data_IF_036404639948
#
_entry.id   IF_036404639948
#
_cell.length_a   1.000
_cell.length_b   1.000
_cell.length_c   1.000
_cell.angle_alpha   90.00
_cell.angle_beta   90.00
_cell.angle_gamma   90.00
#
_symmetry.space_group_name_H-M   'P 1'
#
loop_
_entity.id
_entity.type
_entity.pdbx_description
1 polymer ?
#
# COMPACT_ATOMS: atom_id res chain seq x y z
N UNK A 1 -39.25 -37.67 35.83
CA UNK A 1 -37.78 -37.87 36.46
C UNK A 1 -36.68 -36.53 36.55
N UNK A 2 -37.28 -36.05 38.23
CA UNK A 2 -36.54 -34.90 38.36
C UNK A 2 -35.11 -35.27 38.78
N UNK A 3 -33.99 -34.77 37.80
CA UNK A 3 -32.46 -34.70 38.31
C UNK A 3 -31.97 -33.68 38.06
N UNK A 4 -31.87 -33.18 39.71
CA UNK A 4 -30.98 -32.11 40.48
C UNK A 4 -30.09 -31.69 40.19
N UNK A 5 -29.83 -30.70 40.30
CA UNK A 5 -28.60 -29.96 41.24
C UNK A 5 -27.68 -30.47 41.39
N UNK A 6 -26.20 -30.44 40.66
CA UNK A 6 -24.57 -30.14 41.54
C UNK A 6 -23.98 -29.19 40.79
N UNK A 7 -24.22 -27.84 41.88
CA UNK A 7 -23.63 -27.04 42.14
C UNK A 7 -22.12 -26.73 41.94
N UNK A 8 -20.97 -26.87 41.67
CA UNK A 8 -19.62 -27.05 42.25
C UNK A 8 -18.99 -25.80 42.37
N UNK A 9 -19.02 -25.20 43.77
CA UNK A 9 -18.44 -24.19 44.26
C UNK A 9 -16.95 -24.52 44.20
N UNK A 10 -15.85 -24.25 43.78
CA UNK A 10 -14.64 -24.12 44.09
C UNK A 10 -14.01 -23.42 45.83
N UNK A 11 -13.87 -23.75 46.42
CA UNK A 11 -13.34 -23.42 47.83
C UNK A 11 -12.11 -22.31 47.49
N UNK A 12 -12.60 -21.12 47.32
CA UNK A 12 -10.90 -20.42 47.44
C UNK A 12 -9.80 -20.23 48.78
N UNK A 13 -9.01 -20.77 48.74
CA UNK A 13 -7.88 -21.36 49.75
C UNK A 13 -7.34 -19.52 50.03
N UNK A 14 -7.35 -18.94 51.39
CA UNK A 14 -6.73 -17.42 51.78
C UNK A 14 -5.30 -17.72 51.25
N UNK A 15 -4.68 -16.93 50.46
CA UNK A 15 -3.29 -17.13 49.88
C UNK A 15 -2.84 -15.24 50.58
N UNK A 16 -2.22 -15.67 51.88
CA UNK A 16 -1.58 -14.81 52.55
C UNK A 16 -1.07 -13.77 52.24
N UNK A 17 -0.85 -12.74 51.86
CA UNK A 17 0.03 -11.45 51.62
C UNK A 17 0.81 -11.23 52.63
N UNK A 18 2.16 -11.04 52.07
CA UNK A 18 3.62 -10.47 52.66
C UNK A 18 3.11 -9.47 52.70
N UNK A 19 3.78 -8.91 53.41
CA UNK A 19 3.82 -7.27 54.44
C UNK A 19 4.99 -6.29 53.46
N UNK A 20 4.59 -5.01 53.59
CA UNK A 20 5.13 -3.92 53.41
C UNK A 20 6.38 -3.81 53.56
N UNK A 21 7.34 -4.10 53.08
CA UNK A 21 8.61 -3.63 53.46
C UNK A 21 9.05 -1.88 52.75
N UNK A 22 8.48 -1.18 53.32
CA UNK A 22 9.37 0.49 53.47
C UNK A 22 10.94 0.08 54.31
N UNK A 23 11.75 -0.01 52.84
CA UNK A 23 13.24 0.59 53.08
C UNK A 23 13.59 1.75 52.37
N UNK A 24 13.21 3.22 52.73
CA UNK A 24 14.41 4.00 53.71
C UNK A 24 15.19 4.60 52.79
N UNK A 25 14.78 5.82 52.22
CA UNK A 25 15.68 7.40 51.73
C UNK A 25 17.43 7.09 52.59
N UNK A 26 18.11 6.80 50.85
CA UNK A 26 19.63 7.45 51.14
C UNK A 26 19.87 8.66 50.35
N UNK A 27 19.40 10.28 51.34
CA UNK A 27 20.68 11.29 50.09
C UNK A 27 21.77 11.18 50.51
N UNK A 28 22.53 10.62 49.78
CA UNK A 28 24.18 10.90 50.10
C UNK A 28 24.31 12.31 48.69
N UNK A 29 24.90 13.33 49.23
CA UNK A 29 25.27 14.49 48.78
C UNK A 29 26.78 14.16 48.11
N UNK A 30 27.25 14.15 47.38
CA UNK A 30 28.39 14.56 46.69
C UNK A 30 28.17 15.69 45.73
N UNK A 31 28.64 17.05 46.01
CA UNK A 31 29.06 18.07 45.45
C UNK A 31 30.55 17.27 44.76
N UNK A 32 30.72 17.57 43.35
CA UNK A 32 31.80 17.70 42.45
C UNK A 32 31.18 18.56 41.57
N UNK A 33 32.24 19.41 41.50
CA UNK A 33 32.49 20.21 40.34
C UNK A 33 31.56 20.49 39.07
N UNK A 34 31.02 21.41 39.07
CA UNK A 34 30.35 22.00 37.96
C UNK A 34 31.45 22.93 36.69
N UNK A 35 31.91 21.73 35.74
CA UNK A 35 32.04 21.52 34.65
C UNK A 35 31.03 22.33 33.44
N UNK A 36 31.30 23.14 32.82
CA UNK A 36 30.50 23.99 32.07
C UNK A 36 30.13 23.02 30.92
N UNK A 37 28.37 22.33 30.04
CA UNK A 37 29.07 21.59 29.71
C UNK A 37 28.72 21.85 28.07
N UNK A 38 30.13 21.73 27.69
CA UNK A 38 30.76 21.86 26.19
C UNK A 38 28.97 21.27 25.37
N UNK A 39 29.17 22.55 24.61
CA UNK A 39 27.81 22.32 23.61
C UNK A 39 27.34 20.47 23.14
N UNK A 40 26.85 20.06 23.42
CA UNK A 40 25.88 18.11 22.95
C UNK A 40 25.92 18.80 21.66
N UNK A 41 26.95 17.57 20.77
CA UNK A 41 26.74 17.46 19.54
C UNK A 41 25.06 17.13 19.46
N UNK A 42 24.43 17.75 19.08
CA UNK A 42 23.12 17.27 18.74
C UNK A 42 23.01 15.88 17.83
N UNK A 43 21.95 15.33 18.84
CA UNK A 43 22.13 13.73 18.59
C UNK A 43 21.60 13.49 16.87
N UNK A 44 22.34 12.66 16.59
CA UNK A 44 22.19 12.11 14.90
C UNK A 44 21.06 11.74 14.80
N UNK A 45 20.62 12.33 13.37
CA UNK A 45 19.09 12.50 13.73
C UNK A 45 19.02 10.55 12.80
N UNK A 46 18.96 9.73 14.01
CA UNK A 46 18.47 8.40 13.17
C UNK A 46 17.16 8.43 12.42
N UNK A 47 17.50 8.03 11.22
CA UNK A 47 15.72 7.90 9.86
C UNK A 47 14.89 7.25 10.90
N UNK A 48 14.03 7.82 11.38
CA UNK A 48 12.65 6.88 12.09
C UNK A 48 12.20 6.17 11.09
N UNK A 49 12.52 4.79 11.29
CA UNK A 49 12.05 3.16 11.03
C UNK A 49 10.85 3.62 10.59
N UNK A 50 10.14 3.69 9.13
CA UNK A 50 9.10 4.23 8.52
C UNK A 50 8.02 2.49 8.96
N UNK A 51 7.41 2.70 9.99
CA UNK A 51 6.40 1.56 10.56
C UNK A 51 5.66 0.74 9.30
N UNK A 52 5.77 -0.10 8.88
CA UNK A 52 4.94 -1.26 7.81
C UNK A 52 3.53 -0.89 8.49
N UNK A 53 2.47 -0.66 7.67
CA UNK A 53 1.40 -0.28 8.02
C UNK A 53 1.41 -1.55 6.96
N UNK A 54 -0.07 -2.70 7.83
CA UNK A 54 -1.12 -3.29 7.15
C UNK A 54 -2.50 -2.76 6.27
N UNK A 55 -2.43 -3.25 5.33
CA UNK A 55 -3.50 -3.25 4.51
C UNK A 55 -4.99 -2.94 5.06
N UNK A 56 -5.78 -1.61 5.29
CA UNK A 56 -6.98 -1.73 6.03
C UNK A 56 -8.61 -2.33 5.05
N UNK A 57 -8.12 -2.48 3.67
CA UNK A 57 -9.15 -2.78 2.89
C UNK A 57 -9.42 -4.62 3.48
N UNK A 58 -10.84 -5.00 4.14
CA UNK A 58 -10.85 -5.79 4.10
C UNK A 58 -10.90 -6.95 2.80
N UNK A 59 -11.26 -6.42 1.47
CA UNK A 59 -11.10 -7.24 0.24
C UNK A 59 -9.64 -8.01 0.10
N UNK A 60 -8.56 -6.91 0.16
CA UNK A 60 -7.33 -7.40 0.03
C UNK A 60 -6.63 -8.42 1.17
N UNK A 61 -7.12 -7.89 2.41
CA UNK A 61 -6.51 -8.77 3.40
C UNK A 61 -6.60 -10.54 3.19
N UNK A 62 -8.13 -10.15 2.81
CA UNK A 62 -8.84 -11.85 2.46
C UNK A 62 -7.93 -12.42 1.26
N UNK A 63 -7.79 -11.84 0.01
CA UNK A 63 -7.04 -12.24 -0.75
C UNK A 63 -5.21 -12.46 -0.53
N UNK A 64 -4.72 -11.42 0.41
CA UNK A 64 -3.28 -12.18 1.16
C UNK A 64 -3.43 -13.19 2.06
N UNK A 65 -4.32 -13.57 2.44
CA UNK A 65 -4.60 -14.48 3.78
C UNK A 65 -4.91 -15.81 2.77
N UNK A 66 -5.80 -15.79 1.82
CA UNK A 66 -6.09 -17.42 0.78
C UNK A 66 -4.78 -17.11 0.09
N UNK A 67 -3.71 -16.66 -0.39
CA UNK A 67 -2.91 -16.67 -0.68
C UNK A 67 -1.76 -17.36 -0.10
N UNK A 68 -1.70 -16.79 1.13
CA UNK A 68 -1.28 -17.92 2.50
C UNK A 68 -1.46 -18.84 2.91
N UNK A 69 -2.37 -19.06 2.87
CA UNK A 69 -3.02 -20.59 2.99
C UNK A 69 -2.59 -21.43 2.44
N UNK A 70 -2.91 -20.95 1.07
CA UNK A 70 -1.91 -21.86 -0.11
C UNK A 70 -0.37 -22.06 -0.02
N UNK A 71 0.40 -21.00 0.42
CA UNK A 71 2.11 -21.31 0.21
C UNK A 71 2.23 -22.18 1.44
N UNK A 72 1.16 -22.22 2.85
CA UNK A 72 1.27 -22.90 4.12
C UNK A 72 1.04 -24.46 4.15
N UNK A 73 0.57 -24.96 3.03
CA UNK A 73 0.37 -26.00 2.63
C UNK A 73 1.22 -27.34 2.46
N UNK A 74 1.97 -28.00 3.64
CA UNK A 74 3.17 -29.07 2.92
C UNK A 74 4.22 -28.51 3.41
N UNK A 75 4.32 -27.09 4.16
CA UNK A 75 5.37 -26.32 4.60
C UNK A 75 5.58 -26.89 6.11
N UNK A 76 7.01 -27.35 6.46
CA UNK A 76 7.26 -27.27 7.93
C UNK A 76 6.85 -26.14 8.80
N UNK A 77 7.19 -26.28 9.97
CA UNK A 77 6.76 -25.35 11.04
C UNK A 77 8.03 -23.98 11.02
N UNK A 78 9.11 -24.16 10.66
CA UNK A 78 10.58 -23.95 11.05
C UNK A 78 10.67 -23.06 9.78
N UNK A 79 10.51 -23.18 8.60
CA UNK A 79 10.72 -23.01 7.14
C UNK A 79 10.09 -21.89 6.58
N UNK A 80 8.92 -22.10 7.74
CA UNK A 80 7.47 -21.08 7.29
C UNK A 80 7.28 -20.21 8.32
N UNK A 81 7.95 -19.76 9.35
CA UNK A 81 7.83 -18.73 10.43
C UNK A 81 7.38 -17.60 9.88
N UNK A 82 8.45 -17.31 8.77
CA UNK A 82 7.80 -15.65 8.45
C UNK A 82 6.10 -15.53 7.83
N UNK A 83 6.03 -16.39 6.83
CA UNK A 83 4.85 -16.63 6.42
C UNK A 83 3.62 -16.95 7.09
N UNK A 84 4.15 -17.66 8.70
CA UNK A 84 2.90 -17.65 9.58
C UNK A 84 2.47 -16.13 10.37
N UNK A 85 4.08 -15.18 10.64
CA UNK A 85 3.77 -14.74 11.05
C UNK A 85 3.06 -13.53 10.13
N UNK A 86 3.28 -13.49 9.53
CA UNK A 86 1.99 -12.55 8.11
C UNK A 86 0.75 -12.90 8.29
N UNK A 87 0.28 -14.37 8.51
CA UNK A 87 -1.10 -15.32 8.39
C UNK A 87 -1.56 -14.52 9.33
N UNK A 88 -1.02 -14.67 10.47
CA UNK A 88 -1.59 -14.52 12.09
C UNK A 88 -1.86 -12.80 12.21
N UNK A 89 -0.74 -11.84 11.11
CA UNK A 89 -1.22 -10.15 11.10
C UNK A 89 -2.39 -9.79 10.16
N UNK A 90 -2.95 -10.86 9.08
CA UNK A 90 -4.03 -10.56 8.55
C UNK A 90 -5.15 -11.44 9.13
N UNK A 91 -5.16 -12.35 9.52
CA UNK A 91 -6.01 -12.97 10.56
C UNK A 91 -6.87 -11.41 11.77
N UNK A 92 -5.82 -11.36 12.35
CA UNK A 92 -6.05 -10.11 13.17
C UNK A 92 -6.72 -8.88 12.99
N UNK A 93 -6.02 -8.48 11.75
CA UNK A 93 -6.57 -7.70 11.15
C UNK A 93 -8.13 -7.67 10.41
N UNK A 94 -8.14 -8.68 10.04
CA UNK A 94 -9.19 -9.22 9.46
C UNK A 94 -10.51 -9.54 10.70
N UNK A 95 -10.36 -9.87 12.04
CA UNK A 95 -11.49 -10.10 13.06
C UNK A 95 -11.59 -8.47 13.59
N UNK A 96 -10.00 -7.46 13.59
CA UNK A 96 -10.19 -5.79 13.83
C UNK A 96 -11.54 -5.71 12.94
N UNK A 97 -11.47 -5.47 11.68
CA UNK A 97 -12.34 -4.85 10.84
C UNK A 97 -13.53 -5.25 10.75
N UNK A 98 -13.76 -6.67 11.17
CA UNK A 98 -15.27 -7.25 11.36
C UNK A 98 -15.51 -7.03 12.51
N UNK A 99 -15.37 -6.93 13.43
CA UNK A 99 -15.69 -6.21 14.87
C UNK A 99 -15.89 -4.56 14.78
N UNK A 100 -14.96 -3.74 13.94
CA UNK A 100 -15.54 -2.23 13.81
C UNK A 100 -16.61 -2.06 13.23
N UNK A 101 -16.67 -3.18 11.70
CA UNK A 101 -17.63 -3.31 10.72
C UNK A 101 -18.81 -2.94 11.46
N UNK A 102 -18.76 -4.30 12.81
CA UNK A 102 -20.62 -4.55 13.33
C UNK A 102 -21.02 -3.59 14.29
N UNK A 103 -19.90 -2.98 15.04
CA UNK A 103 -20.05 -2.00 16.33
C UNK A 103 -20.09 -0.77 15.76
N UNK A 104 -20.01 -0.87 14.65
CA UNK A 104 -19.98 1.11 13.56
C UNK A 104 -21.49 0.97 13.39
N UNK A 105 -21.93 -0.54 12.90
CA UNK A 105 -23.45 0.62 12.99
C UNK A 105 -24.69 0.10 13.67
N UNK A 106 -24.06 -0.34 14.92
CA UNK A 106 -25.51 -0.78 16.29
C UNK A 106 -24.90 0.27 17.67
N UNK A 107 -23.98 0.73 17.66
CA UNK A 107 -24.12 1.70 18.85
C UNK A 107 -23.15 2.41 19.25
N UNK A 108 -22.62 3.08 17.80
CA UNK A 108 -21.81 4.55 17.85
C UNK A 108 -20.16 4.12 18.72
N UNK A 109 -20.03 3.48 18.97
CA UNK A 109 -18.79 2.90 19.80
C UNK A 109 -17.92 3.02 19.34
N UNK A 110 -16.70 3.69 19.53
CA UNK A 110 -15.23 3.59 18.81
C UNK A 110 -14.68 2.66 19.14
N UNK A 111 -14.27 1.45 18.12
CA UNK A 111 -13.25 -0.02 18.72
C UNK A 111 -11.74 0.91 19.18
N UNK A 112 -11.28 0.43 20.25
CA UNK A 112 -10.28 0.57 20.59
C UNK A 112 -9.10 -0.01 19.22
N UNK A 113 -7.95 0.62 18.77
CA UNK A 113 -7.00 0.19 17.94
C UNK A 113 -6.22 -1.12 18.39
N UNK A 114 -6.21 -1.79 17.31
CA UNK A 114 -6.09 -3.45 17.87
C UNK A 114 -4.32 -3.13 17.36
N UNK A 115 -3.79 -3.62 19.19
CA UNK A 115 -2.18 -3.57 19.00
C UNK A 115 -1.46 -4.85 18.39
N UNK A 116 -1.70 -4.65 17.00
CA UNK A 116 -1.69 -6.25 16.42
C UNK A 116 0.04 -6.61 16.57
N UNK A 117 1.21 -5.66 16.13
CA UNK A 117 2.40 -5.91 15.81
C UNK A 117 2.44 -6.45 17.79
N UNK A 118 2.54 -5.50 18.88
CA UNK A 118 2.68 -6.08 20.21
C UNK A 118 2.36 -7.39 20.37
N UNK A 119 0.91 -8.00 19.87
CA UNK A 119 0.50 -9.42 20.22
C UNK A 119 0.97 -10.16 19.30
N UNK A 120 1.80 -10.13 18.07
CA UNK A 120 2.47 -10.90 17.41
C UNK A 120 3.74 -10.87 17.57
N UNK A 121 4.12 -9.92 18.30
CA UNK A 121 5.78 -10.20 18.89
C UNK A 121 5.67 -10.95 19.78
N UNK A 122 4.70 -10.65 20.65
CA UNK A 122 4.12 -11.62 21.88
C UNK A 122 4.52 -13.13 22.02
N UNK A 123 3.21 -13.05 20.50
CA UNK A 123 2.72 -14.59 20.22
C UNK A 123 4.02 -15.71 19.58
N UNK A 124 5.13 -15.08 18.93
CA UNK A 124 6.35 -15.48 17.81
C UNK A 124 7.39 -15.31 18.79
N UNK A 125 7.30 -14.70 20.04
CA UNK A 125 8.65 -14.31 20.57
C UNK A 125 9.94 -13.55 18.92
N UNK A 126 9.17 -12.26 18.87
CA UNK A 126 10.14 -11.80 17.65
C UNK A 126 10.23 -10.57 18.07
N UNK A 127 11.21 -10.03 17.51
CA UNK A 127 11.35 -8.02 17.90
C UNK A 127 10.75 -7.61 17.34
N UNK A 128 10.25 -6.41 17.74
CA UNK A 128 8.83 -5.21 16.71
C UNK A 128 10.08 -5.20 15.42
N UNK A 129 11.22 -4.69 15.23
CA UNK A 129 11.87 -4.82 14.15
C UNK A 129 11.68 -5.68 13.01
N UNK A 130 12.38 -6.93 13.75
CA UNK A 130 11.96 -8.23 12.82
C UNK A 130 10.72 -8.25 11.95
N UNK A 131 9.59 -8.19 13.23
CA UNK A 131 8.61 -8.35 12.42
C UNK A 131 8.20 -7.39 11.52
N UNK A 132 8.44 -6.32 10.85
CA UNK A 132 8.29 -5.06 10.78
C UNK A 132 9.58 -5.30 9.18
N UNK A 133 10.92 -6.56 9.10
CA UNK A 133 11.20 -6.11 8.15
C UNK A 133 10.64 -7.47 7.54
N UNK A 134 9.99 -8.41 8.35
CA UNK A 134 8.95 -9.62 7.31
C UNK A 134 7.80 -9.13 6.82
N UNK A 135 7.02 -8.23 7.57
CA UNK A 135 5.75 -8.25 7.06
C UNK A 135 5.95 -7.30 5.62
N UNK A 136 7.51 -6.08 5.83
CA UNK A 136 7.52 -5.58 4.49
C UNK A 136 8.01 -6.23 3.45
N UNK A 137 8.66 -7.10 3.47
CA UNK A 137 9.16 -7.85 2.46
C UNK A 137 7.81 -8.90 1.98
N UNK A 138 7.45 -9.24 2.60
CA UNK A 138 6.34 -10.06 1.94
C UNK A 138 5.46 -8.99 1.16
N UNK A 139 4.82 -7.41 1.88
CA UNK A 139 3.94 -6.91 1.29
C UNK A 139 4.65 -6.01 0.09
N UNK A 140 6.02 -5.94 0.28
CA UNK A 140 6.83 -5.61 -0.80
C UNK A 140 6.53 -6.87 -2.49
N UNK A 141 6.94 -7.92 -2.09
CA UNK A 141 6.97 -8.83 -2.93
C UNK A 141 5.14 -9.33 -3.28
N UNK A 142 4.15 -8.90 -3.11
CA UNK A 142 3.22 -9.09 -3.36
C UNK A 142 2.42 -8.07 -3.63
N UNK A 143 2.76 -6.78 -3.85
CA UNK A 143 2.33 -5.65 -4.64
C UNK A 143 0.96 -5.34 -3.37
N UNK A 144 0.90 -5.75 -2.67
CA UNK A 144 -0.67 -5.32 -1.90
C UNK A 144 -0.78 -3.87 -1.74
N UNK A 145 0.29 -2.79 -1.56
CA UNK A 145 -0.24 -1.64 -2.31
C UNK A 145 -0.29 -1.16 -3.91
N UNK A 146 -1.72 -1.59 -3.97
CA UNK A 146 -1.87 -0.86 -5.34
C UNK A 146 -1.96 0.60 -4.94
N UNK A 147 -1.98 1.36 -3.53
CA UNK A 147 -1.78 2.67 -3.68
C UNK A 147 -0.36 3.10 -3.02
N UNK A 148 0.42 3.81 -4.23
CA UNK A 148 1.49 4.64 -4.21
C UNK A 148 2.12 4.47 -2.90
N UNK A 149 3.50 4.34 -2.14
CA UNK A 149 4.81 4.19 -2.23
C UNK A 149 5.29 3.28 -2.09
N UNK A 150 6.68 2.90 -2.67
CA UNK A 150 7.77 2.45 -2.86
C UNK A 150 7.81 0.26 -2.92
N UNK A 151 7.51 0.03 -4.02
CA UNK A 151 7.39 -1.38 -3.71
C UNK A 151 6.35 -2.10 -4.67
N UNK A 152 6.86 -1.98 -6.50
CA UNK A 152 6.54 -2.94 -7.34
C UNK A 152 4.87 -2.49 -7.74
N UNK A 153 4.60 -2.20 -9.10
CA UNK A 153 3.44 -1.78 -9.51
C UNK A 153 3.01 -2.97 -9.61
N UNK A 154 1.57 -2.95 -9.37
CA UNK A 154 0.39 -3.58 -10.11
C UNK A 154 0.55 -4.66 -11.23
N UNK A 155 0.81 -5.80 -11.00
CA UNK A 155 1.35 -6.71 -12.05
C UNK A 155 0.83 -6.11 -13.15
N UNK A 156 1.48 -5.93 -14.77
CA UNK A 156 1.16 -5.96 -15.70
C UNK A 156 0.00 -6.95 -16.25
N UNK A 157 -0.96 -6.00 -16.99
CA UNK A 157 -1.99 -7.22 -17.13
C UNK A 157 -1.69 -8.49 -18.54
N UNK A 158 -2.03 -9.36 -18.21
CA UNK A 158 -1.73 -10.87 -18.58
C UNK A 158 -2.38 -10.75 -19.99
N UNK A 159 -2.99 -10.47 -20.23
CA UNK A 159 -4.12 -10.23 -21.67
C UNK A 159 -3.86 -8.97 -22.46
N UNK A 160 -3.19 -9.42 -23.58
CA UNK A 160 -3.17 -8.62 -25.01
C UNK A 160 -4.88 -7.51 -25.37
N UNK A 161 -5.74 -7.50 -24.91
CA UNK A 161 -6.32 -7.28 -24.83
C UNK A 161 -6.72 -6.10 -24.15
N UNK A 162 -5.55 -5.96 -22.80
CA UNK A 162 -6.20 -4.91 -22.28
C UNK A 162 -4.57 -4.27 -21.56
N UNK A 163 -3.71 -4.07 -22.54
CA UNK A 163 -2.53 -3.25 -22.21
C UNK A 163 -2.74 -1.70 -22.47
N UNK A 164 -3.42 -1.60 -20.76
CA UNK A 164 -3.48 -0.22 -20.03
C UNK A 164 -2.48 -0.03 -19.34
N UNK A 165 -1.08 0.99 -19.82
CA UNK A 165 -0.36 1.89 -18.57
C UNK A 165 -1.06 1.62 -17.34
N UNK A 166 -0.07 1.01 -16.40
CA UNK A 166 -0.51 0.99 -15.12
C UNK A 166 -0.92 2.47 -14.20
N UNK A 167 -1.71 2.43 -14.15
CA UNK A 167 -1.82 4.08 -13.32
C UNK A 167 -1.89 3.92 -12.12
N UNK A 168 -0.49 4.22 -11.75
CA UNK A 168 0.35 4.56 -10.50
C UNK A 168 1.17 5.41 -10.14
N UNK A 169 1.18 6.17 -8.99
CA UNK A 169 1.93 7.13 -8.77
C UNK A 169 3.36 6.75 -9.27
N UNK A 170 4.29 5.67 -9.60
CA UNK A 170 5.73 5.39 -9.65
C UNK A 170 5.95 5.73 -11.41
N UNK A 171 4.67 5.05 -11.98
CA UNK A 171 4.72 5.33 -13.49
C UNK A 171 4.56 6.68 -13.81
N UNK A 172 3.47 7.53 -12.80
CA UNK A 172 3.16 8.69 -13.13
C UNK A 172 4.95 9.40 -13.36
N UNK A 173 5.52 9.10 -12.04
CA UNK A 173 6.70 9.74 -11.49
C UNK A 173 7.98 10.07 -12.87
N UNK A 174 8.15 8.59 -13.34
CA UNK A 174 9.11 8.03 -14.02
C UNK A 174 8.81 8.90 -16.11
N UNK A 175 7.51 8.66 -15.97
CA UNK A 175 6.94 9.35 -17.10
C UNK A 175 7.28 10.87 -16.91
N UNK A 176 6.75 11.83 -16.13
CA UNK A 176 7.30 12.63 -15.73
C UNK A 176 9.02 13.75 -15.63
N UNK A 177 9.13 12.73 -15.67
CA UNK A 177 10.63 12.69 -15.17
C UNK A 177 11.15 12.62 -16.67
N UNK A 178 10.90 11.65 -17.74
CA UNK A 178 11.30 11.43 -18.86
C UNK A 178 10.45 12.84 -19.77
N UNK A 179 9.59 12.96 -19.56
CA UNK A 179 9.18 14.50 -20.30
C UNK A 179 9.98 15.82 -19.67
N UNK A 180 10.23 15.87 -18.48
CA UNK A 180 11.40 16.81 -18.04
C UNK A 180 12.73 16.89 -18.32
N UNK A 181 13.37 15.50 -18.64
CA UNK A 181 14.84 15.81 -19.18
C UNK A 181 14.16 15.62 -21.01
N UNK A 182 13.47 15.61 -21.68
CA UNK A 182 13.36 15.96 -22.96
C UNK A 182 13.22 17.17 -23.35
N UNK A 183 11.83 17.37 -22.18
CA UNK A 183 12.11 19.19 -22.26
C UNK A 183 12.84 20.01 -21.76
N UNK A 184 14.22 19.98 -21.26
CA UNK A 184 15.19 20.51 -20.90
C UNK A 184 16.17 20.44 -22.10
N UNK A 185 16.30 19.63 -22.96
CA UNK A 185 16.64 19.37 -24.39
C UNK A 185 16.00 20.00 -25.79
N UNK A 186 14.56 20.92 -24.70
CA UNK A 186 13.65 21.41 -26.02
C UNK A 186 13.20 20.04 -26.99
N UNK A 187 13.50 19.18 -26.65
CA UNK A 187 12.62 18.53 -27.51
C UNK A 187 10.93 17.93 -27.51
N UNK A 188 10.15 17.59 -28.11
CA UNK A 188 8.84 17.45 -28.20
C UNK A 188 8.82 15.88 -27.95
N UNK A 189 8.05 15.42 -26.99
CA UNK A 189 7.87 14.00 -26.59
C UNK A 189 6.39 13.74 -27.26
N UNK A 190 6.12 12.32 -28.01
CA UNK A 190 5.40 11.95 -28.80
C UNK A 190 4.36 10.85 -27.52
N UNK A 191 3.16 10.26 -27.77
CA UNK A 191 3.16 9.37 -26.86
C UNK A 191 3.72 8.14 -27.19
N UNK A 192 4.11 7.80 -28.52
CA UNK A 192 5.19 6.96 -28.77
C UNK A 192 6.19 6.62 -28.07
N UNK A 193 6.83 7.75 -27.66
CA UNK A 193 7.93 7.98 -27.65
C UNK A 193 7.79 7.78 -26.01
N UNK A 194 6.85 8.07 -25.24
CA UNK A 194 6.34 7.10 -24.06
C UNK A 194 6.41 6.26 -23.78
N UNK A 195 5.58 5.35 -24.77
CA UNK A 195 5.29 3.91 -24.97
C UNK A 195 7.16 3.40 -24.83
N UNK A 196 7.26 3.96 -26.17
CA UNK A 196 8.82 2.83 -26.04
C UNK A 196 9.85 3.33 -24.95
N UNK A 197 9.87 4.55 -24.50
CA UNK A 197 10.37 4.41 -23.04
C UNK A 197 9.69 3.52 -21.87
N UNK A 198 8.75 3.21 -21.84
CA UNK A 198 7.80 2.60 -20.81
C UNK A 198 8.66 0.95 -20.97
N UNK A 199 8.38 0.61 -22.04
CA UNK A 199 8.66 -0.85 -23.12
C UNK A 199 10.68 -0.70 -22.27
N UNK A 200 11.29 0.16 -22.58
CA UNK A 200 13.01 0.35 -22.47
C UNK A 200 13.34 -0.10 -20.74
N UNK A 201 12.40 0.29 -19.85
CA UNK A 201 12.29 0.17 -18.49
C UNK A 201 11.45 -0.90 -18.17
N UNK A 202 11.15 -1.95 -18.85
CA UNK A 202 10.27 -3.06 -18.30
C UNK A 202 9.37 -2.92 -17.99
N UNK A 203 8.16 -1.68 -17.74
CA UNK A 203 7.05 -1.75 -17.03
C UNK A 203 6.00 -2.09 -17.94
N UNK A 204 5.94 -2.12 -19.29
CA UNK A 204 4.88 -2.76 -20.22
C UNK A 204 5.74 -3.64 -21.09
N UNK A 205 4.87 -4.84 -21.53
CA UNK A 205 5.60 -5.84 -22.29
C UNK A 205 4.75 -6.01 -23.58
N UNK A 206 4.95 -5.87 -24.77
CA UNK A 206 4.27 -5.17 -25.94
C UNK A 206 5.43 -6.88 -26.79
N UNK A 207 4.20 -8.13 -27.09
CA UNK A 207 4.33 -8.78 -28.15
C UNK A 207 4.72 -7.72 -29.38
N UNK A 208 6.08 -8.14 -29.45
CA UNK A 208 6.59 -7.15 -30.96
C UNK A 208 6.79 -8.25 -31.80
N UNK A 209 6.02 -8.14 -32.88
CA UNK A 209 6.15 -8.76 -34.81
C UNK A 209 7.85 -9.33 -34.83
N UNK A 210 7.38 -10.15 -35.62
CA UNK A 210 9.17 -10.48 -36.52
C UNK A 210 9.90 -9.18 -37.06
N UNK A 211 8.83 -8.09 -37.72
CA UNK A 211 9.72 -7.19 -37.99
C UNK A 211 10.09 -5.98 -37.37
N UNK A 212 9.81 -6.26 -35.57
CA UNK A 212 10.39 -5.35 -34.64
C UNK A 212 9.59 -4.19 -34.69
N UNK A 213 8.18 -4.33 -35.31
CA UNK A 213 7.54 -2.99 -35.41
C UNK A 213 6.09 -3.53 -34.30
N UNK A 214 5.60 -2.81 -33.68
CA UNK A 214 4.64 -3.10 -32.50
C UNK A 214 3.54 -3.07 -33.24
N UNK A 215 2.93 -3.78 -33.58
CA UNK A 215 1.53 -4.35 -34.57
C UNK A 215 0.43 -3.18 -33.65
N UNK A 216 -0.53 -2.99 -33.55
CA UNK A 216 -1.71 -2.34 -33.16
C UNK A 216 -2.62 -3.21 -33.67
N UNK A 217 -3.03 -4.06 -32.98
CA UNK A 217 -3.46 -5.09 -33.03
C UNK A 217 -5.32 -4.97 -33.65
N UNK A 218 -5.88 -3.10 -33.75
CA UNK A 218 -6.97 -3.05 -34.35
C UNK A 218 -6.74 -3.60 -35.50
N UNK A 219 -5.60 -3.63 -36.48
CA UNK A 219 -5.53 -3.98 -37.82
C UNK A 219 -5.48 -5.93 -38.06
N UNK A 220 -5.09 -6.37 -37.12
CA UNK A 220 -5.10 -7.78 -37.02
C UNK A 220 -6.21 -9.07 -37.02
N UNK A 221 -7.54 -8.12 -36.91
CA UNK A 221 -8.77 -9.19 -36.63
C UNK A 221 -9.66 -8.88 -37.71
N UNK A 222 -9.60 -8.58 -38.65
CA UNK A 222 -10.32 -8.58 -39.82
C UNK A 222 -9.32 -9.81 -40.89
N UNK A 223 -9.88 -10.59 -40.68
CA UNK A 223 -9.86 -11.84 -40.64
C UNK A 223 -11.20 -11.77 -42.08
N UNK A 224 -10.52 -12.14 -43.41
CA UNK A 224 -11.96 -12.37 -44.23
C UNK A 224 -12.95 -12.89 -44.37
N UNK A 225 -14.03 -11.85 -44.51
CA UNK A 225 -15.52 -11.97 -44.77
C UNK A 225 -15.12 -11.94 -46.68
N UNK A 226 -14.71 -12.76 -47.18
CA UNK A 226 -15.37 -12.94 -48.25
C UNK A 226 -16.64 -13.03 -48.45
N UNK A 227 -17.90 -12.03 -48.51
CA UNK A 227 -19.38 -12.11 -48.16
C UNK A 227 -19.89 -11.11 -48.94
N UNK A 228 -19.65 -11.05 -50.15
CA UNK A 228 -20.46 -10.37 -51.49
C UNK A 228 -21.49 -9.95 -50.82
N UNK A 229 -21.95 -8.58 -50.28
CA UNK A 229 -22.78 -7.89 -50.79
C UNK A 229 -22.92 -6.83 -51.17
N UNK A 230 -23.22 -6.33 -52.23
CA UNK A 230 -23.58 -5.49 -52.86
C UNK A 230 -24.53 -4.72 -52.49
N UNK A 231 -24.32 -3.53 -51.35
CA UNK A 231 -24.69 -2.06 -51.38
C UNK A 231 -24.82 -1.20 -52.77
N UNK A 232 -26.02 -0.40 -53.19
CA UNK A 232 -25.56 0.55 -53.49
C UNK A 232 -24.94 1.80 -54.07
N UNK A 233 -24.49 2.51 -55.47
CA UNK A 233 -23.76 3.43 -55.48
C UNK A 233 -24.88 4.48 -55.15
N UNK A 234 -24.40 5.55 -53.33
CA UNK A 234 -24.67 6.85 -53.75
C UNK A 234 -23.26 7.89 -53.34
N UNK A 235 -23.29 8.20 -54.53
CA UNK A 235 -22.12 9.13 -54.18
C UNK A 235 -22.75 10.41 -53.91
N UNK A 236 -22.45 11.44 -53.03
CA UNK A 236 -22.07 12.98 -53.07
C UNK A 236 -21.29 13.27 -51.69
N UNK A 237 -20.23 13.64 -52.17
CA UNK A 237 -19.57 14.97 -51.42
C UNK A 237 -19.89 15.42 -49.89
N UNK A 238 -18.49 15.28 -49.34
CA UNK A 238 -17.83 16.05 -48.40
C UNK A 238 -16.37 16.46 -48.51
N UNK A 239 -15.91 17.54 -49.45
CA UNK A 239 -14.95 17.96 -49.15
C UNK A 239 -14.91 19.32 -48.35
N UNK A 240 -14.35 19.32 -47.26
CA UNK A 240 -13.22 20.38 -46.60
C UNK A 240 -12.80 19.72 -45.18
N UNK A 241 -11.46 20.40 -45.05
CA UNK A 241 -10.78 20.66 -44.15
C UNK A 241 -11.32 20.95 -42.90
N UNK A 242 -10.40 20.06 -42.14
CA UNK A 242 -9.97 20.43 -40.49
C UNK A 242 -8.60 20.27 -40.10
N UNK A 243 -7.72 21.69 -40.11
CA UNK A 243 -6.78 21.67 -39.67
C UNK A 243 -6.95 22.15 -38.55
N UNK A 244 -6.92 21.47 -37.40
CA UNK A 244 -7.35 21.99 -36.12
C UNK A 244 -6.13 22.53 -35.35
N UNK A 245 -5.96 23.52 -35.60
CA UNK A 245 -5.35 24.65 -35.05
C UNK A 245 -5.91 25.34 -33.96
N UNK A 246 -5.64 25.05 -32.21
CA UNK A 246 -6.50 25.25 -31.49
C UNK A 246 -5.00 25.67 -30.87
N UNK A 247 -4.48 26.85 -30.63
CA UNK A 247 -3.88 27.46 -29.38
C UNK A 247 -3.62 27.44 -28.01
N UNK A 248 -2.11 26.37 -27.47
CA UNK A 248 -2.10 26.42 -26.32
C UNK A 248 -2.16 27.26 -25.32
N UNK A 249 -3.21 28.46 -24.86
CA UNK A 249 -2.43 29.72 -24.71
C UNK A 249 -3.98 29.94 -23.86
N UNK A 250 -4.59 29.02 -22.85
CA UNK A 250 -5.89 29.07 -21.86
C UNK A 250 -6.01 27.88 -20.98
N UNK A 251 -5.33 27.14 -20.58
CA UNK A 251 -4.94 26.19 -19.35
C UNK A 251 -3.34 26.66 -18.33
N UNK A 252 -3.20 28.23 -17.91
CA UNK A 252 -2.96 28.31 -17.02
C UNK A 252 -3.15 29.31 -16.10
N UNK A 253 -4.82 29.69 -16.05
CA UNK A 253 -4.68 30.12 -14.55
C UNK A 253 -5.96 30.13 -14.40
N UNK A 254 -6.31 29.28 -13.45
CA UNK A 254 -7.01 29.27 -12.04
C UNK A 254 -8.26 27.91 -11.93
N UNK A 255 -7.02 27.00 -10.93
CA UNK A 255 -8.29 26.48 -9.65
C UNK A 255 -6.99 25.15 -8.87
N UNK A 256 -5.88 26.11 -8.52
CA UNK A 256 -5.37 25.86 -7.22
C UNK A 256 -4.90 26.52 -6.44
N UNK A 257 -5.65 27.16 -6.03
CA UNK A 257 -5.80 27.73 -4.98
C UNK A 257 -6.93 28.05 -3.73
N UNK A 258 -7.56 27.04 -3.21
CA UNK A 258 -7.99 26.90 -1.60
C UNK A 258 -7.96 25.29 -1.08
N UNK A 259 -8.19 25.47 0.59
CA UNK A 259 -8.08 24.80 1.17
C UNK A 259 -7.05 23.94 1.71
N UNK A 260 -6.17 24.54 2.19
CA UNK A 260 -5.16 24.00 3.53
C UNK A 260 -4.26 25.54 4.08
N UNK A 261 -5.01 26.18 5.51
CA UNK A 261 -4.25 26.89 6.10
C UNK A 261 -5.30 28.39 6.58
N UNK A 262 -6.26 28.54 7.50
CA UNK A 262 -6.59 29.06 8.90
C UNK A 262 -7.31 29.24 9.51
N UNK A 263 -7.05 28.78 10.63
CA UNK A 263 -6.41 29.69 11.79
C UNK A 263 -6.23 28.40 13.51
N UNK A 264 -5.34 28.74 14.00
CA UNK A 264 -5.21 28.13 15.05
C UNK A 264 -4.86 28.99 16.20
N UNK A 265 -5.57 29.20 16.56
CA UNK A 265 -5.86 30.90 17.52
C UNK A 265 -7.76 30.56 17.92
N UNK A 266 -8.15 30.38 18.75
CA UNK A 266 -7.76 30.81 20.28
C UNK A 266 -8.16 29.75 21.85
N UNK A 267 -7.19 29.97 22.29
CA UNK A 267 -7.12 29.32 24.04
C UNK A 267 -6.45 28.88 24.79
N UNK A 268 -5.87 29.93 24.84
CA UNK A 268 -4.97 30.33 26.62
C UNK A 268 -5.11 31.18 27.18
N UNK A 269 -5.92 31.34 28.47
CA UNK A 269 -6.10 32.17 29.56
C UNK A 269 -7.67 32.63 29.34
#
# INVERSE_FOLDING_TARGET
>A
MSGSDDDFIPTEAPVDSPPAHNLRRHPSERTSEVVPPRSAKKPRYEPKTTQTRIPTNLRSILALKKSLTKKLRGTDITESLSLRVCKAAFLMQENYLLEKRKTSTKNGRKVKQARIQARICELFGISPPTYCAILSCYLKDRAAYASGKLGDGRSGNKSAKETRIPDTLGVQILVREFIRGKRAKRERVTARQVLDYLVSVNIISVETGEDGVMIPKAFANKGICNGVKKRPKMAKAWVANTTMKQPWSLLTRGCWHNLIIRKRQDNIL
#
